data_IF_279495735847
#
_entry.id   IF_279495735847
#
_cell.length_a   1.000
_cell.length_b   1.000
_cell.length_c   1.000
_cell.angle_alpha   90.00
_cell.angle_beta   90.00
_cell.angle_gamma   90.00
#
_symmetry.space_group_name_H-M   'P 1'
#
loop_
_entity.id
_entity.type
_entity.pdbx_description
1 polymer ?
#
# COMPACT_ATOMS: atom_id res chain seq x y z
N UNK A 1 3.69 10.26 47.09
CA UNK A 1 4.59 10.24 45.33
C UNK A 1 3.45 10.53 44.54
N UNK A 2 4.47 11.24 43.63
CA UNK A 2 3.57 11.97 42.35
C UNK A 2 3.23 10.97 41.42
N UNK A 3 2.30 10.54 40.80
CA UNK A 3 1.49 9.70 39.57
C UNK A 3 1.84 10.66 38.81
N UNK A 4 2.82 11.00 37.73
CA UNK A 4 2.08 11.81 36.75
C UNK A 4 1.83 11.11 35.47
N UNK A 5 0.89 10.75 35.16
CA UNK A 5 -0.25 10.32 34.28
C UNK A 5 0.45 11.12 33.21
N UNK A 6 1.37 10.40 32.48
CA UNK A 6 1.32 11.11 31.04
C UNK A 6 0.14 11.32 30.14
N UNK A 7 0.31 12.44 29.39
CA UNK A 7 -0.64 12.84 28.67
C UNK A 7 -0.67 11.80 27.42
N UNK A 8 -2.17 11.56 27.03
CA UNK A 8 -1.97 10.13 26.22
C UNK A 8 -2.93 10.80 25.11
N UNK A 9 -2.24 10.76 24.17
CA UNK A 9 -3.38 11.72 22.47
C UNK A 9 -3.90 10.13 22.10
N UNK A 10 -5.25 10.77 21.91
CA UNK A 10 -6.31 9.80 21.88
C UNK A 10 -6.27 9.74 20.43
N UNK A 11 -6.72 8.69 19.59
CA UNK A 11 -6.98 8.38 18.19
C UNK A 11 -8.38 7.50 18.08
N UNK A 12 -9.07 7.79 17.01
CA UNK A 12 -10.04 6.72 16.59
C UNK A 12 -10.88 6.85 17.59
N UNK A 13 -11.58 8.29 18.31
CA UNK A 13 -12.52 8.09 19.15
C UNK A 13 -12.50 7.57 20.86
N UNK A 14 -10.82 7.00 20.98
CA UNK A 14 -10.35 6.78 22.51
C UNK A 14 -9.86 5.10 22.78
N UNK A 15 -10.22 4.72 20.94
CA UNK A 15 -9.90 3.47 20.60
C UNK A 15 -7.99 3.20 20.58
N UNK A 16 -7.46 4.40 20.26
CA UNK A 16 -5.70 4.07 20.21
C UNK A 16 -5.37 5.06 20.78
N UNK A 17 -5.11 4.73 22.23
CA UNK A 17 -4.27 5.53 22.92
C UNK A 17 -2.51 5.68 22.89
N UNK A 18 -1.88 6.44 22.68
CA UNK A 18 -0.23 6.96 22.15
C UNK A 18 0.32 7.67 23.56
N UNK A 19 0.98 7.11 24.09
CA UNK A 19 1.97 8.18 24.89
C UNK A 19 2.33 9.60 24.10
N UNK A 20 1.88 10.83 24.56
CA UNK A 20 1.96 12.13 24.22
C UNK A 20 3.93 11.94 23.75
N UNK A 21 3.83 12.68 22.48
CA UNK A 21 5.31 12.86 22.23
C UNK A 21 6.53 11.73 21.46
N UNK A 22 5.83 10.46 21.41
CA UNK A 22 6.17 9.17 20.74
C UNK A 22 5.48 9.42 19.28
N UNK A 23 6.52 10.01 18.10
CA UNK A 23 5.86 9.92 16.61
C UNK A 23 5.71 8.91 16.46
N UNK A 24 5.10 8.40 14.99
CA UNK A 24 5.62 7.04 14.66
C UNK A 24 6.83 6.82 14.10
N UNK A 25 7.31 5.59 14.16
CA UNK A 25 8.77 4.88 13.72
C UNK A 25 8.84 5.56 12.50
N UNK A 26 10.16 6.03 12.02
CA UNK A 26 10.23 6.15 10.46
C UNK A 26 9.95 4.53 9.96
N UNK A 27 10.81 3.80 10.42
CA UNK A 27 10.37 2.40 9.82
C UNK A 27 8.96 1.80 9.34
N UNK A 28 8.00 2.72 10.20
CA UNK A 28 6.34 2.06 9.99
C UNK A 28 6.32 2.93 8.78
N UNK A 29 6.40 4.38 8.60
CA UNK A 29 6.12 4.64 7.52
C UNK A 29 6.50 4.43 6.26
N UNK A 30 7.91 4.30 6.14
CA UNK A 30 8.57 3.28 5.20
C UNK A 30 8.10 2.22 4.12
N UNK A 31 7.03 1.26 5.34
CA UNK A 31 6.16 0.01 5.27
C UNK A 31 5.25 0.70 3.96
N UNK A 32 4.77 1.55 4.11
CA UNK A 32 3.47 1.91 2.96
C UNK A 32 4.43 2.09 1.73
N UNK A 33 6.04 2.63 1.79
CA UNK A 33 6.48 3.10 0.45
C UNK A 33 7.03 1.61 -0.64
N UNK A 34 6.72 0.85 0.77
CA UNK A 34 7.90 -0.94 -0.07
C UNK A 34 6.44 -1.63 -0.44
N UNK A 35 5.60 -1.65 0.44
CA UNK A 35 4.27 -2.41 0.41
C UNK A 35 3.37 -2.27 -0.73
N UNK A 36 3.70 -0.39 -0.47
CA UNK A 36 2.84 0.10 -1.81
C UNK A 36 3.60 0.15 -3.18
N UNK A 37 4.42 0.38 -3.15
CA UNK A 37 5.09 0.02 -4.66
C UNK A 37 5.18 -1.37 -5.02
N UNK A 38 5.80 -2.58 -4.35
CA UNK A 38 5.65 -3.56 -4.15
C UNK A 38 4.15 -4.32 -5.28
N UNK A 39 3.05 -3.96 -4.38
CA UNK A 39 2.04 -4.18 -4.71
C UNK A 39 1.86 -3.64 -6.35
N UNK A 40 1.90 -2.41 -6.29
CA UNK A 40 1.71 -1.55 -7.75
C UNK A 40 2.48 -2.29 -9.31
N UNK A 41 3.70 -3.29 -8.27
CA UNK A 41 4.47 -3.21 -9.28
C UNK A 41 4.29 -4.75 -9.43
N UNK A 42 3.33 -5.80 -8.68
CA UNK A 42 3.40 -7.05 -9.05
C UNK A 42 1.74 -7.01 -9.95
N UNK A 43 1.18 -5.75 -9.67
CA UNK A 43 -0.32 -5.92 -10.64
C UNK A 43 0.27 -5.28 -12.00
N UNK A 44 1.60 -4.70 -12.40
CA UNK A 44 1.59 -4.34 -13.41
C UNK A 44 2.73 -6.07 -14.36
N UNK A 45 3.16 -6.44 -13.37
CA UNK A 45 4.43 -6.98 -14.03
C UNK A 45 3.34 -8.88 -14.05
N UNK A 46 2.29 -9.10 -13.49
CA UNK A 46 1.66 -10.06 -13.36
C UNK A 46 0.29 -9.53 -13.74
N UNK A 47 0.15 -8.41 -14.59
CA UNK A 47 -0.99 -8.40 -15.39
C UNK A 47 -2.01 -9.18 -16.29
N UNK A 48 -0.97 -10.11 -16.86
CA UNK A 48 -1.19 -11.33 -17.74
C UNK A 48 -1.16 -12.59 -16.88
N UNK A 49 -1.20 -12.10 -15.52
CA UNK A 49 -0.99 -13.69 -14.62
C UNK A 49 0.84 -14.03 -14.76
N UNK A 50 0.97 -15.53 -14.84
CA UNK A 50 2.55 -15.66 -14.68
C UNK A 50 2.78 -16.35 -16.06
N UNK A 51 2.97 -15.85 -17.05
CA UNK A 51 2.98 -16.80 -18.52
C UNK A 51 4.49 -16.80 -18.64
N UNK A 52 5.54 -16.76 -17.78
CA UNK A 52 6.74 -17.63 -18.41
C UNK A 52 7.05 -18.61 -17.07
N UNK A 53 6.45 -18.87 -16.50
CA UNK A 53 7.01 -19.71 -15.36
C UNK A 53 7.29 -21.15 -16.62
N UNK A 54 7.65 -22.04 -16.10
CA UNK A 54 8.05 -23.43 -16.76
C UNK A 54 7.17 -24.17 -17.01
N UNK A 55 6.30 -24.61 -15.85
CA UNK A 55 5.14 -25.62 -15.54
C UNK A 55 3.73 -24.83 -16.51
N UNK A 56 3.38 -23.67 -15.47
CA UNK A 56 1.94 -22.95 -15.40
C UNK A 56 2.16 -21.97 -16.81
N UNK A 57 3.21 -21.15 -16.99
CA UNK A 57 3.08 -20.14 -18.22
C UNK A 57 2.14 -20.86 -19.16
N UNK A 58 2.49 -22.08 -20.33
CA UNK A 58 1.66 -22.45 -21.06
C UNK A 58 0.33 -22.52 -20.53
N UNK A 59 -0.23 -22.67 -20.04
CA UNK A 59 -1.50 -22.92 -19.37
C UNK A 59 -2.44 -21.67 -18.94
N UNK A 60 -1.87 -20.82 -18.59
CA UNK A 60 -1.91 -18.84 -18.91
C UNK A 60 -2.25 -18.62 -19.83
N UNK A 61 -1.08 -18.58 -20.14
CA UNK A 61 -1.09 -18.21 -21.75
C UNK A 61 -2.19 -18.65 -23.11
N UNK A 62 -2.44 -20.26 -22.92
CA UNK A 62 -4.12 -20.97 -23.26
C UNK A 62 -4.57 -20.06 -23.11
N UNK A 63 -5.29 -20.04 -21.53
CA UNK A 63 -6.22 -19.20 -21.24
C UNK A 63 -6.30 -17.64 -21.39
N UNK A 64 -5.39 -16.96 -21.77
CA UNK A 64 -5.70 -15.55 -22.02
C UNK A 64 -5.89 -15.39 -23.81
N UNK A 65 -5.44 -16.63 -24.44
CA UNK A 65 -5.47 -16.61 -25.75
C UNK A 65 -7.04 -16.93 -25.80
N UNK A 66 -7.58 -17.99 -25.04
CA UNK A 66 -9.34 -18.09 -25.52
C UNK A 66 -10.17 -17.22 -24.84
N UNK A 67 -9.75 -16.65 -23.78
CA UNK A 67 -10.73 -15.17 -22.36
C UNK A 67 -10.25 -14.05 -22.92
N UNK A 68 -9.62 -13.49 -23.95
CA UNK A 68 -8.46 -12.52 -24.54
C UNK A 68 -8.13 -11.69 -23.12
N UNK A 69 -7.23 -10.83 -23.53
CA UNK A 69 -6.46 -9.61 -22.71
C UNK A 69 -7.33 -8.39 -22.09
N UNK A 70 -7.27 -8.34 -20.80
CA UNK A 70 -8.28 -6.92 -20.14
C UNK A 70 -6.96 -5.62 -20.13
N UNK A 71 -5.85 -6.45 -20.53
CA UNK A 71 -4.68 -5.08 -20.55
C UNK A 71 -4.90 -3.51 -20.44
N UNK A 72 -5.90 -2.78 -20.80
CA UNK A 72 -6.85 -1.62 -20.94
C UNK A 72 -7.28 -1.50 -19.49
N UNK A 73 -8.07 -2.22 -18.81
CA UNK A 73 -8.86 -2.10 -17.46
C UNK A 73 -7.42 -2.42 -16.54
N UNK A 74 -6.81 -3.12 -16.91
CA UNK A 74 -5.77 -4.01 -15.86
C UNK A 74 -4.71 -2.64 -15.29
N UNK A 75 -4.76 -1.73 -16.64
CA UNK A 75 -3.70 -0.83 -16.75
C UNK A 75 -4.25 0.72 -15.63
N UNK A 76 -5.70 0.96 -15.86
CA UNK A 76 -6.26 1.57 -15.53
C UNK A 76 -6.30 1.59 -13.60
N UNK A 77 -6.77 0.16 -13.21
CA UNK A 77 -6.57 -0.17 -12.49
C UNK A 77 -5.10 -0.18 -11.21
N UNK A 78 -4.14 -0.49 -12.16
CA UNK A 78 -2.57 -0.21 -12.06
C UNK A 78 -2.76 1.26 -11.69
N UNK A 79 -2.83 2.33 -12.32
CA UNK A 79 -2.91 3.49 -12.53
C UNK A 79 -3.55 4.16 -11.29
N UNK A 80 -4.59 3.94 -10.63
CA UNK A 80 -5.21 3.62 -9.64
C UNK A 80 -5.33 3.49 -8.30
N UNK A 81 -3.98 2.48 -7.88
CA UNK A 81 -3.50 1.66 -7.00
C UNK A 81 -2.25 2.71 -7.27
N UNK A 82 -1.50 2.96 -8.10
CA UNK A 82 -0.68 3.79 -7.90
C UNK A 82 -0.95 5.76 -7.52
N UNK A 83 -2.08 5.79 -7.79
CA UNK A 83 -2.68 7.13 -7.39
C UNK A 83 -2.95 7.04 -5.86
N UNK A 84 -3.33 5.91 -5.40
CA UNK A 84 -4.10 5.81 -4.23
C UNK A 84 -2.53 4.98 -3.22
N UNK A 85 -1.54 4.91 -3.39
CA UNK A 85 0.16 4.89 -2.72
C UNK A 85 0.53 6.36 -2.74
N UNK A 86 0.61 6.73 -3.80
CA UNK A 86 1.18 8.07 -4.02
C UNK A 86 0.15 8.85 -2.32
N UNK A 87 -0.93 9.32 -2.86
CA UNK A 87 -1.73 9.79 -1.17
C UNK A 87 -1.29 9.53 -0.20
N UNK A 88 -1.35 8.05 0.00
CA UNK A 88 -1.10 7.58 1.61
C UNK A 88 0.51 7.53 1.94
N UNK A 89 1.39 7.98 0.92
CA UNK A 89 2.58 7.97 1.17
C UNK A 89 2.84 9.84 1.55
N UNK A 90 2.14 10.41 0.81
CA UNK A 90 2.31 12.09 1.23
C UNK A 90 1.44 12.31 2.36
N UNK A 91 0.46 11.34 2.65
CA UNK A 91 -0.60 11.59 3.92
C UNK A 91 0.49 11.39 5.43
N UNK A 92 1.36 10.12 4.89
CA UNK A 92 2.52 9.34 6.10
C UNK A 92 3.18 10.89 6.23
N UNK A 93 3.84 11.02 5.25
CA UNK A 93 5.08 11.91 5.56
C UNK A 93 4.81 13.63 5.64
N UNK A 94 2.78 13.83 5.96
CA UNK A 94 2.82 15.04 6.07
C UNK A 94 3.04 15.43 7.04
N UNK A 95 3.77 16.97 7.48
CA UNK A 95 4.13 17.11 8.94
C UNK A 95 2.39 17.61 9.80
N UNK A 96 2.41 17.36 10.88
CA UNK A 96 1.42 17.90 11.46
C UNK A 96 1.40 19.36 11.72
N UNK A 97 0.78 20.06 11.51
CA UNK A 97 0.46 22.22 10.90
C UNK A 97 0.33 22.45 9.57
N UNK A 98 0.90 21.43 8.68
CA UNK A 98 0.56 21.81 7.33
C UNK A 98 -1.30 22.34 7.13
N UNK A 99 -1.85 23.59 7.98
CA UNK A 99 -2.96 23.87 7.73
C UNK A 99 -3.46 24.65 5.62
#
# INVERSE_FOLDING_TARGET
MADSKQPLKSYADGWIMEKEGTDVPPFLKFAFVVIGTGCVAYLFLYMNGETEHADRGPLVQAFNRATQSADGLMTAVGLMALVYVAIVCLFAFRRPGAH
#
